data_IF_773327673227
#
_entry.id   IF_773327673227
#
_cell.length_a   1.000
_cell.length_b   1.000
_cell.length_c   1.000
_cell.angle_alpha   90.00
_cell.angle_beta   90.00
_cell.angle_gamma   90.00
#
_symmetry.space_group_name_H-M   'P 1'
#
loop_
_entity.id
_entity.type
_entity.pdbx_description
1 polymer ?
#
# COMPACT_ATOMS: atom_id res chain seq x y z
N UNK A 1 -11.39 8.64 -19.68
CA UNK A 1 -10.62 7.35 -19.90
C UNK A 1 -10.79 5.98 -18.80
N UNK A 2 -10.32 6.27 -17.55
CA UNK A 2 -10.44 5.37 -16.57
C UNK A 2 -11.93 4.35 -16.73
N UNK A 3 -12.54 5.51 -16.67
CA UNK A 3 -14.01 4.71 -16.43
C UNK A 3 -14.58 4.09 -17.83
N UNK A 4 -14.67 4.62 -18.90
CA UNK A 4 -15.12 4.09 -20.09
C UNK A 4 -13.54 3.26 -20.59
N UNK A 5 -12.63 2.49 -19.88
CA UNK A 5 -12.01 1.72 -19.92
C UNK A 5 -11.96 0.02 -19.17
N UNK A 6 -13.03 0.63 -18.45
CA UNK A 6 -13.44 -0.52 -17.34
C UNK A 6 -12.05 -0.51 -15.87
N UNK A 7 -11.47 0.60 -15.77
CA UNK A 7 -10.53 0.17 -14.69
C UNK A 7 -10.78 0.16 -13.74
N UNK A 8 -10.84 -0.46 -12.45
CA UNK A 8 -11.02 -0.53 -10.83
C UNK A 8 -10.61 0.89 -10.13
N UNK A 9 -9.29 0.93 -10.41
CA UNK A 9 -8.45 1.51 -9.32
C UNK A 9 -7.34 2.81 -10.69
N UNK A 10 -7.43 3.83 -9.59
CA UNK A 10 -6.51 4.72 -10.27
C UNK A 10 -5.29 5.23 -8.84
N UNK A 11 -4.14 5.29 -9.56
CA UNK A 11 -2.57 4.88 -8.56
C UNK A 11 -1.81 6.52 -9.46
N UNK A 12 -1.84 7.49 -8.61
CA UNK A 12 -1.05 8.47 -8.47
C UNK A 12 0.01 8.55 -7.92
N UNK A 13 1.27 8.88 -8.44
CA UNK A 13 2.49 9.11 -7.12
C UNK A 13 3.03 10.43 -7.82
N UNK A 14 3.62 10.94 -6.60
CA UNK A 14 3.67 12.11 -6.33
C UNK A 14 5.18 11.83 -6.21
N UNK A 15 6.23 13.00 -6.52
CA UNK A 15 7.43 13.05 -6.54
C UNK A 15 8.10 14.56 -6.03
N UNK A 16 9.41 14.40 -5.35
CA UNK A 16 10.32 15.58 -4.81
C UNK A 16 11.55 15.57 -5.10
N UNK A 17 12.15 16.07 -6.38
CA UNK A 17 13.18 15.81 -7.00
C UNK A 17 13.65 14.81 -7.18
N UNK A 18 12.55 13.71 -7.65
CA UNK A 18 13.39 12.40 -7.93
C UNK A 18 12.97 11.14 -7.27
N UNK A 19 12.81 11.66 -5.36
CA UNK A 19 12.33 10.83 -4.83
C UNK A 19 10.60 10.97 -4.71
N UNK A 20 9.96 9.79 -4.81
CA UNK A 20 8.17 9.57 -4.52
C UNK A 20 8.28 10.01 -2.68
N UNK A 21 6.84 10.97 -2.91
CA UNK A 21 6.35 11.27 -1.29
C UNK A 21 4.85 11.48 -1.21
N UNK A 22 4.16 11.29 -2.58
CA UNK A 22 2.83 10.84 -2.36
C UNK A 22 2.56 9.92 -3.09
N UNK A 23 1.34 9.25 -2.62
CA UNK A 23 0.60 8.25 -3.38
C UNK A 23 -0.97 8.52 -2.87
N UNK A 24 -1.51 8.58 -4.18
CA UNK A 24 -3.09 8.78 -4.04
C UNK A 24 -3.69 7.05 -4.66
N UNK A 25 -4.86 7.07 -4.46
CA UNK A 25 -5.33 5.77 -4.16
C UNK A 25 -6.89 6.01 -4.75
N UNK A 26 -7.46 5.68 -6.00
CA UNK A 26 -8.55 6.53 -6.26
C UNK A 26 -9.73 4.99 -6.97
N UNK A 27 -10.30 4.58 -6.07
CA UNK A 27 -11.13 3.60 -6.43
C UNK A 27 -12.56 3.93 -7.46
N UNK A 28 -12.35 3.39 -8.59
CA UNK A 28 -13.22 3.57 -9.25
C UNK A 28 -14.52 2.50 -9.91
N UNK A 29 -15.58 3.10 -10.13
CA UNK A 29 -16.24 4.26 -10.65
C UNK A 29 -16.52 5.44 -9.71
N UNK A 30 -17.13 4.59 -8.13
CA UNK A 30 -17.30 5.99 -7.56
C UNK A 30 -16.85 5.59 -5.75
N UNK A 31 -15.94 5.07 -5.99
CA UNK A 31 -15.04 4.98 -4.67
C UNK A 31 -14.20 5.70 -4.03
N UNK A 32 -14.08 5.22 -2.62
CA UNK A 32 -13.10 6.12 -1.80
C UNK A 32 -11.74 6.84 -2.54
N UNK A 33 -11.22 7.54 -1.97
CA UNK A 33 -9.78 8.03 -2.83
C UNK A 33 -8.99 8.31 -1.57
N UNK A 34 -7.87 7.42 -1.30
CA UNK A 34 -6.80 7.40 0.00
C UNK A 34 -5.93 8.05 -0.56
N UNK A 35 -5.46 9.35 0.80
CA UNK A 35 -3.68 9.56 0.19
C UNK A 35 -3.15 9.40 1.46
N UNK A 36 -1.88 9.09 0.65
CA UNK A 36 -0.80 8.64 1.61
C UNK A 36 0.39 9.44 1.28
N UNK A 37 0.82 10.17 2.36
CA UNK A 37 2.56 10.48 2.19
C UNK A 37 3.17 9.26 2.29
N UNK A 38 4.73 9.24 1.65
CA UNK A 38 5.18 8.32 1.60
C UNK A 38 6.75 8.81 2.41
N UNK A 39 7.66 8.43 3.27
CA UNK A 39 8.87 8.06 3.47
C UNK A 39 9.57 6.79 3.48
N UNK A 40 10.52 7.23 3.91
CA UNK A 40 11.66 6.13 4.03
C UNK A 40 11.78 5.41 2.32
N UNK A 41 11.50 5.84 1.08
CA UNK A 41 11.50 5.16 -0.04
C UNK A 41 13.12 4.73 -0.79
N UNK A 42 12.86 3.36 -0.53
CA UNK A 42 14.04 2.67 -1.45
C UNK A 42 13.64 2.19 -2.65
N UNK A 43 13.75 2.67 -3.33
CA UNK A 43 13.71 1.89 -4.83
C UNK A 43 14.30 1.12 -5.45
N UNK A 44 13.36 0.09 -6.22
CA UNK A 44 14.00 -1.59 -6.77
C UNK A 44 15.41 -1.11 -6.95
N UNK A 45 16.49 -0.48 -7.63
CA UNK A 45 16.70 -0.10 -8.66
C UNK A 45 18.00 -0.21 -7.78
N UNK A 46 17.89 0.70 -6.50
CA UNK A 46 18.81 1.15 -5.30
C UNK A 46 19.08 -0.05 -4.50
N UNK A 47 18.40 -1.08 -4.63
CA UNK A 47 18.83 -2.43 -3.68
C UNK A 47 19.86 -3.12 -4.28
N UNK A 48 20.67 -2.74 -3.41
CA UNK A 48 22.60 -3.30 -3.33
C UNK A 48 22.68 -4.71 -3.63
N UNK A 49 21.71 -5.64 -4.01
CA UNK A 49 22.10 -6.66 -4.05
C UNK A 49 22.04 -7.28 -5.55
N UNK A 50 23.13 -7.52 -5.81
CA UNK A 50 23.31 -7.60 -7.13
C UNK A 50 22.62 -8.46 -8.07
N UNK A 51 21.85 -9.64 -7.47
CA UNK A 51 21.30 -10.76 -8.49
C UNK A 51 19.71 -10.58 -8.17
N UNK A 52 19.03 -8.82 -7.77
CA UNK A 52 17.68 -9.11 -8.02
C UNK A 52 16.90 -9.55 -9.61
N UNK A 53 16.86 -10.56 -9.76
CA UNK A 53 16.39 -11.22 -11.09
C UNK A 53 14.42 -10.82 -11.39
N UNK A 54 14.32 -10.90 -12.51
CA UNK A 54 12.78 -10.58 -12.74
C UNK A 54 12.22 -10.77 -11.92
N UNK A 55 10.94 -9.96 -11.42
CA UNK A 55 9.92 -10.18 -10.91
C UNK A 55 9.02 -10.98 -10.93
N UNK A 56 8.49 -12.21 -10.58
CA UNK A 56 7.58 -12.93 -10.80
C UNK A 56 6.47 -12.45 -11.09
N UNK A 57 5.32 -11.88 -12.14
CA UNK A 57 4.09 -11.15 -12.51
C UNK A 57 3.06 -12.34 -11.58
N UNK A 58 3.04 -13.41 -10.76
CA UNK A 58 1.95 -14.50 -10.52
C UNK A 58 1.20 -13.55 -9.13
N UNK A 59 0.06 -13.59 -8.85
CA UNK A 59 -0.65 -12.81 -7.70
C UNK A 59 0.04 -12.86 -6.93
N UNK A 60 0.39 -12.05 -5.56
CA UNK A 60 1.04 -12.31 -4.82
C UNK A 60 -0.11 -12.40 -3.69
N UNK A 61 0.31 -13.17 -2.74
CA UNK A 61 -0.33 -13.44 -1.03
C UNK A 61 -0.24 -11.79 -0.82
N UNK A 62 -1.28 -11.52 0.11
CA UNK A 62 -1.97 -10.22 0.75
C UNK A 62 -1.24 -10.44 2.46
N UNK A 63 -0.14 -9.75 3.21
CA UNK A 63 -0.64 -9.59 4.79
C UNK A 63 -0.45 -8.11 4.99
N UNK A 64 -1.95 -8.29 5.79
CA UNK A 64 -1.93 -7.05 6.00
C UNK A 64 -2.19 -7.06 7.94
N UNK A 65 -1.04 -6.52 8.51
CA UNK A 65 -0.46 -6.72 9.98
C UNK A 65 -1.35 -5.49 10.81
N UNK A 66 -1.60 -5.77 11.72
CA UNK A 66 -2.05 -4.59 12.60
C UNK A 66 -3.25 -3.67 12.32
N UNK A 67 -4.16 -3.86 11.60
CA UNK A 67 -5.32 -2.81 10.88
C UNK A 67 -6.65 -3.15 11.77
N UNK A 68 -6.52 -2.96 13.10
CA UNK A 68 -7.05 -3.40 13.90
C UNK A 68 -8.71 -2.36 14.04
N UNK A 69 -8.50 -1.09 14.45
CA UNK A 69 -9.85 -0.05 14.06
C UNK A 69 -10.26 -0.14 13.22
N UNK A 70 -11.64 0.65 12.97
CA UNK A 70 -12.54 0.68 11.81
C UNK A 70 -11.88 1.29 10.58
N UNK A 71 -10.92 2.70 11.21
CA UNK A 71 -10.18 3.06 9.95
C UNK A 71 -9.40 2.07 9.09
N UNK A 72 -8.59 1.47 10.34
CA UNK A 72 -7.26 0.59 9.82
C UNK A 72 -8.08 -0.61 8.79
N UNK A 73 -8.84 -0.61 9.01
CA UNK A 73 -9.85 -2.07 7.87
C UNK A 73 -10.43 -1.44 7.01
N UNK A 74 -10.99 -0.46 7.13
CA UNK A 74 -11.34 0.29 5.77
C UNK A 74 -9.98 0.57 5.05
N UNK A 75 -8.89 0.90 5.38
CA UNK A 75 -7.43 1.07 4.78
C UNK A 75 -7.54 0.12 4.26
N UNK A 76 -6.99 -0.97 4.89
CA UNK A 76 -6.68 -2.37 4.60
C UNK A 76 -7.88 -3.25 3.40
N UNK A 77 -8.90 -2.58 3.36
CA UNK A 77 -9.82 -3.06 2.21
C UNK A 77 -9.47 -1.89 1.27
N UNK A 78 -9.20 -0.91 1.19
CA UNK A 78 -8.74 -0.69 -0.28
C UNK A 78 -7.18 -0.89 -0.77
N UNK A 79 -6.29 -1.12 -0.01
CA UNK A 79 -5.25 -1.57 -0.15
C UNK A 79 -5.43 -3.11 -0.34
N UNK A 80 -6.03 -3.71 0.16
CA UNK A 80 -6.85 -5.29 -0.83
C UNK A 80 -7.13 -5.24 -2.02
N UNK A 81 -7.84 -4.34 -2.35
CA UNK A 81 -8.73 -4.43 -3.20
C UNK A 81 -8.06 -4.00 -4.71
N UNK A 82 -6.69 -3.12 -4.64
CA UNK A 82 -5.49 -3.58 -5.63
C UNK A 82 -5.01 -4.55 -5.98
N UNK A 83 -5.21 -5.84 -5.37
CA UNK A 83 -4.57 -6.69 -5.96
C UNK A 83 -5.70 -8.05 -5.76
N UNK A 84 -5.08 -8.96 -7.67
CA UNK A 84 -6.16 -9.80 -7.54
C UNK A 84 -6.07 -11.10 -6.54
N UNK A 85 -6.94 -11.87 -6.73
CA UNK A 85 -6.81 -13.13 -5.52
C UNK A 85 -5.90 -14.09 -6.02
N UNK A 86 -4.77 -14.28 -5.21
CA UNK A 86 -3.87 -15.18 -5.62
C UNK A 86 -4.24 -16.76 -5.52
N UNK A 87 -3.37 -17.34 -6.24
CA UNK A 87 -3.35 -18.83 -6.27
C UNK A 87 -2.81 -19.52 -4.41
N UNK A 88 -2.72 -20.32 -4.13
CA UNK A 88 -2.34 -21.56 -3.16
C UNK A 88 -0.93 -21.83 -2.91
N UNK A 89 -0.51 -21.80 -4.48
CA UNK A 89 1.03 -21.68 -5.16
C UNK A 89 1.86 -20.53 -4.92
N UNK A 90 1.13 -19.55 -5.06
CA UNK A 90 2.01 -18.43 -5.01
C UNK A 90 3.10 -18.12 -4.10
N UNK A 91 4.19 -17.98 -4.51
CA UNK A 91 5.85 -17.75 -3.71
C UNK A 91 5.48 -16.23 -3.47
N UNK A 92 4.80 -15.18 -4.28
CA UNK A 92 4.77 -13.95 -3.87
C UNK A 92 4.30 -13.73 -2.69
N UNK A 93 4.76 -12.90 -2.08
CA UNK A 93 3.83 -12.32 -0.87
C UNK A 93 4.28 -10.48 -0.55
N UNK A 94 3.36 -9.67 -0.33
CA UNK A 94 3.24 -8.70 -0.11
C UNK A 94 2.70 -8.32 1.48
N UNK A 95 3.59 -7.52 2.30
CA UNK A 95 3.06 -6.87 3.35
C UNK A 95 2.82 -6.12 3.65
N UNK A 96 1.66 -5.53 4.08
CA UNK A 96 1.28 -4.05 4.23
C UNK A 96 1.17 -4.15 5.87
N UNK A 97 2.07 -3.76 7.16
CA UNK A 97 2.19 -4.05 8.64
C UNK A 97 2.11 -2.23 9.26
N UNK A 98 1.30 -2.20 9.54
CA UNK A 98 0.88 -1.35 10.53
C UNK A 98 1.68 -1.28 11.86
N UNK A 99 2.40 0.04 12.00
CA UNK A 99 2.81 0.53 13.27
C UNK A 99 3.13 2.07 13.42
N UNK A 100 1.88 2.11 14.54
CA UNK A 100 1.96 3.65 14.91
C UNK A 100 1.67 4.37 14.12
N UNK A 101 0.74 3.84 13.03
CA UNK A 101 -0.32 4.71 11.91
C UNK A 101 1.14 4.82 10.40
N UNK A 102 2.36 4.06 11.09
CA UNK A 102 2.95 4.03 9.50
C UNK A 102 2.46 2.85 9.19
N UNK A 103 2.42 2.91 7.70
CA UNK A 103 2.38 1.21 7.24
C UNK A 103 3.29 0.88 6.19
N UNK A 104 4.17 0.16 7.08
CA UNK A 104 5.90 -0.60 6.26
C UNK A 104 5.19 -1.40 5.07
N UNK A 105 5.53 -0.67 3.51
CA UNK A 105 5.58 -1.82 2.58
C UNK A 105 6.49 -3.20 2.26
N UNK A 106 6.35 -3.93 2.56
CA UNK A 106 7.31 -4.97 2.05
C UNK A 106 6.89 -5.84 0.99
N UNK A 107 7.96 -6.35 0.18
CA UNK A 107 8.06 -7.17 -0.96
C UNK A 107 8.92 -8.35 -1.41
N UNK A 108 8.82 -9.31 -0.99
CA UNK A 108 9.05 -10.69 -0.70
C UNK A 108 8.57 -11.49 -1.85
N UNK A 109 9.59 -12.60 -2.02
CA UNK A 109 9.19 -13.67 -2.48
C UNK A 109 9.72 -14.82 -1.34
N UNK A 110 9.19 -16.05 -1.21
CA UNK A 110 9.46 -16.83 -0.10
C UNK A 110 9.78 -18.09 -0.81
N UNK A 111 10.89 -19.09 0.09
CA UNK A 111 10.92 -20.73 -0.31
C UNK A 111 11.26 -21.45 0.44
N UNK A 112 10.66 -22.48 0.77
CA UNK A 112 10.61 -23.59 1.61
C UNK A 112 11.32 -24.78 1.79
N UNK A 113 13.17 -24.68 1.44
CA UNK A 113 14.15 -26.06 1.04
C UNK A 113 13.96 -27.10 1.83
N UNK A 114 13.49 -26.82 3.69
CA UNK A 114 13.36 -28.06 4.29
C UNK A 114 11.78 -28.53 4.43
N UNK A 115 11.22 -27.64 4.22
CA UNK A 115 9.38 -27.60 4.34
C UNK A 115 8.85 -26.54 5.19
N UNK A 116 8.12 -26.71 5.86
CA UNK A 116 6.98 -25.36 6.26
C UNK A 116 7.91 -24.68 7.07
N UNK A 117 8.71 -24.77 8.24
CA UNK A 117 9.25 -24.64 9.03
C UNK A 117 10.47 -23.69 9.11
N UNK A 118 11.12 -23.86 7.59
CA UNK A 118 12.69 -23.15 7.03
C UNK A 118 11.80 -22.01 5.76
N UNK A 119 11.26 -21.08 6.50
CA UNK A 119 10.95 -20.08 5.29
C UNK A 119 12.21 -19.57 4.93
N UNK A 120 12.12 -19.12 4.12
CA UNK A 120 13.67 -18.52 3.62
C UNK A 120 12.95 -17.17 2.49
N UNK A 121 12.94 -16.07 2.81
CA UNK A 121 12.60 -14.46 2.47
C UNK A 121 14.13 -13.90 1.60
N UNK A 122 13.25 -13.75 0.25
CA UNK A 122 14.39 -13.02 -0.60
C UNK A 122 13.36 -11.87 -1.35
N UNK A 123 14.06 -10.65 -1.15
CA UNK A 123 13.47 -9.72 -1.37
C UNK A 123 13.00 -8.84 -2.60
N UNK A 124 12.35 -8.86 -3.28
CA UNK A 124 12.42 -8.35 -4.68
C UNK A 124 11.51 -6.87 -5.00
N UNK A 125 11.09 -6.24 -4.06
CA UNK A 125 10.05 -4.95 -4.60
C UNK A 125 11.32 -3.72 -3.75
N UNK A 126 10.84 -2.57 -4.04
CA UNK A 126 10.76 -0.86 -3.21
C UNK A 126 10.43 -1.36 -1.54
N UNK A 127 10.57 -0.41 -0.71
CA UNK A 127 10.90 -0.34 0.46
C UNK A 127 10.20 0.90 1.13
N UNK A 128 9.18 1.06 1.42
CA UNK A 128 8.58 2.47 1.78
C UNK A 128 7.98 2.38 3.02
N UNK A 129 7.75 3.29 3.60
CA UNK A 129 6.72 3.24 4.85
C UNK A 129 5.34 4.63 4.13
N UNK A 130 4.28 4.32 4.40
CA UNK A 130 2.89 4.97 3.98
C UNK A 130 2.41 5.56 5.11
N UNK A 131 1.94 6.69 5.17
CA UNK A 131 0.90 7.56 6.31
C UNK A 131 -0.14 7.89 5.86
N UNK A 132 -1.03 7.15 6.07
CA UNK A 132 -2.68 7.75 5.28
C UNK A 132 -3.05 9.08 6.53
N UNK A 133 -3.59 10.46 5.32
CA UNK A 133 -3.43 11.47 5.75
C UNK A 133 -4.93 11.94 5.29
N UNK A 134 -5.44 11.47 4.89
CA UNK A 134 -7.29 11.79 3.93
C UNK A 134 -7.70 10.64 3.70
N UNK A 135 -8.60 10.34 3.61
CA UNK A 135 -9.81 9.59 3.18
C UNK A 135 -11.04 10.34 2.78
N UNK A 136 -11.19 10.31 1.26
CA UNK A 136 -12.31 10.96 0.50
C UNK A 136 -13.35 9.89 0.22
N UNK A 137 -14.94 10.56 0.13
CA UNK A 137 -16.05 9.88 -0.10
C UNK A 137 -16.17 9.62 -1.60
N UNK A 138 -15.04 10.15 -2.45
CA UNK A 138 -15.56 10.10 -4.17
C UNK A 138 -13.94 9.80 -4.77
N UNK A 139 -14.48 9.73 -6.40
CA UNK A 139 -13.40 9.50 -7.11
C UNK A 139 -12.11 11.01 -7.09
N UNK A 140 -10.68 10.95 -7.77
CA UNK A 140 -10.07 11.85 -7.31
C UNK A 140 -10.41 13.20 -8.10
N UNK A 141 -11.36 13.45 -9.34
CA UNK A 141 -11.46 14.27 -9.86
C UNK A 141 -12.83 15.37 -9.35
N UNK A 142 -13.59 14.51 -8.10
CA UNK A 142 -14.66 15.30 -7.37
C UNK A 142 -13.95 16.09 -6.03
N UNK A 143 -14.19 17.06 -6.17
CA UNK A 143 -13.01 17.82 -5.01
C UNK A 143 -13.81 18.61 -4.55
N UNK A 144 -15.04 18.44 -4.50
CA UNK A 144 -15.93 18.75 -3.31
C UNK A 144 -16.55 17.11 -2.81
N UNK A 145 -16.16 16.09 -2.89
CA UNK A 145 -16.46 15.04 -2.12
C UNK A 145 -16.62 15.35 -0.70
N UNK A 146 -17.12 14.33 0.09
CA UNK A 146 -17.35 14.54 1.75
C UNK A 146 -15.91 13.61 2.15
N UNK A 147 -15.19 14.53 3.09
CA UNK A 147 -14.20 13.45 4.24
C UNK A 147 -14.36 12.54 5.03
N UNK A 148 -14.18 11.36 4.61
CA UNK A 148 -14.50 10.75 5.41
C UNK A 148 -13.38 10.29 6.95
N UNK A 149 -12.28 11.02 6.58
CA UNK A 149 -11.24 11.10 7.82
C UNK A 149 -10.18 12.16 6.61
N UNK A 150 -9.96 13.11 8.30
CA UNK A 150 -8.52 13.31 7.45
C UNK A 150 -7.37 13.62 8.81
N UNK A 151 -5.90 13.70 8.54
CA UNK A 151 -4.69 13.84 9.64
C UNK A 151 -5.02 15.35 10.14
N UNK A 152 -5.27 15.64 11.25
CA UNK A 152 -5.34 16.88 11.83
C UNK A 152 -4.11 16.56 12.72
N UNK A 153 -3.20 17.32 12.55
CA UNK A 153 -1.52 17.84 13.24
C UNK A 153 -1.69 18.22 13.89
N UNK A 154 -2.22 19.74 13.35
CA UNK A 154 -2.36 20.60 14.99
C UNK A 154 -3.47 20.62 15.78
N UNK A 155 -4.34 19.62 15.74
CA UNK A 155 -5.30 19.33 17.36
C UNK A 155 -4.60 18.69 18.34
N UNK A 156 -4.73 19.44 19.55
CA UNK A 156 -3.90 18.90 20.68
C UNK A 156 -3.70 17.22 21.09
N UNK A 157 -4.96 16.49 20.61
CA UNK A 157 -5.21 15.60 21.03
C UNK A 157 -4.74 14.57 20.10
N UNK A 158 -4.55 15.17 18.44
CA UNK A 158 -4.32 14.43 17.37
C UNK A 158 -2.80 13.28 17.20
N UNK A 159 -2.24 13.85 18.25
CA UNK A 159 -1.14 12.58 18.55
C UNK A 159 -1.45 11.41 19.45
N UNK A 160 -2.37 11.40 20.23
CA UNK A 160 -3.11 10.69 20.64
C UNK A 160 -3.95 9.30 20.14
N UNK A 161 -4.20 9.61 18.96
CA UNK A 161 -5.19 8.58 18.12
C UNK A 161 -4.24 8.00 17.41
N UNK A 162 -4.82 6.69 17.14
CA UNK A 162 -4.25 5.74 16.62
C UNK A 162 -5.31 4.41 15.24
N UNK A 163 -4.34 4.31 14.27
CA UNK A 163 -5.30 3.29 13.00
C UNK A 163 -5.07 1.93 13.48
#
# INVERSE_FOLDING_TARGET
LCRSGGFTDLVMVHEHRGEPDGLVISHMPFGPTCYFGLSNTVMRHDIKDQDIGHVSEVFPHLILENFSTPLGKRTATVLKHLFPEPKAKSKRVVTFANDADYISLRHHTYEMPRGAKSVALTEVGPRFEMRLYQIKLGTVEQDDADIEWSLRPFMRSGKKARL
#
